data_IF_911515274861
#
_entry.id   IF_911515274861
#
_cell.length_a   1.000
_cell.length_b   1.000
_cell.length_c   1.000
_cell.angle_alpha   90.00
_cell.angle_beta   90.00
_cell.angle_gamma   90.00
#
_symmetry.space_group_name_H-M   'P 1'
#
loop_
_entity.id
_entity.type
_entity.pdbx_description
1 polymer ?
#
# COMPACT_ATOMS: atom_id res chain seq x y z
N UNK A 1 10.99 -0.22 32.23
CA UNK A 1 9.62 -0.51 32.58
C UNK A 1 8.83 -0.70 31.15
N UNK A 2 8.08 -1.82 31.30
CA UNK A 2 7.52 -1.92 30.05
C UNK A 2 6.46 -1.74 30.10
N UNK A 3 5.83 -1.22 28.52
CA UNK A 3 4.22 -0.62 28.51
C UNK A 3 2.96 -1.86 29.13
N UNK A 4 2.69 -1.23 30.17
CA UNK A 4 1.70 -1.95 30.84
C UNK A 4 0.39 -2.65 29.96
N UNK A 5 0.18 -1.82 28.66
CA UNK A 5 -0.77 -2.61 28.26
C UNK A 5 -0.48 -3.95 27.03
N UNK A 6 0.81 -3.80 27.10
CA UNK A 6 1.41 -5.16 26.10
C UNK A 6 1.04 -6.59 27.44
N UNK A 7 0.07 -8.01 26.64
CA UNK A 7 -0.25 -8.49 27.30
C UNK A 7 1.18 -9.28 27.89
N UNK A 8 1.49 -9.91 29.32
CA UNK A 8 2.78 -10.81 28.95
C UNK A 8 2.03 -12.41 28.67
N UNK A 9 2.63 -12.36 27.80
CA UNK A 9 2.37 -13.66 27.00
C UNK A 9 3.56 -14.29 27.10
N UNK A 10 4.60 -13.63 26.74
CA UNK A 10 5.90 -14.38 27.16
C UNK A 10 6.92 -13.75 28.14
N UNK A 11 8.11 -13.92 28.88
CA UNK A 11 8.46 -13.63 29.78
C UNK A 11 9.28 -11.96 29.32
N UNK A 12 8.69 -10.93 29.69
CA UNK A 12 9.00 -9.62 28.75
C UNK A 12 10.29 -9.35 28.94
N UNK A 13 11.21 -9.95 29.94
CA UNK A 13 12.51 -9.80 30.00
C UNK A 13 13.29 -10.26 29.53
N UNK A 14 12.97 -11.79 28.92
CA UNK A 14 13.75 -12.65 27.88
C UNK A 14 14.13 -12.42 26.47
N UNK A 15 15.35 -12.56 26.25
CA UNK A 15 15.61 -12.75 25.25
C UNK A 15 15.59 -13.71 24.13
N UNK A 16 14.75 -13.74 22.72
CA UNK A 16 14.27 -14.74 21.72
C UNK A 16 15.70 -14.11 20.67
N UNK A 17 15.72 -15.41 19.73
CA UNK A 17 16.05 -15.25 18.86
C UNK A 17 15.55 -15.64 17.30
N UNK A 18 15.47 -14.76 16.27
CA UNK A 18 14.95 -15.33 15.49
C UNK A 18 15.68 -15.25 14.19
N UNK A 19 15.64 -16.41 12.93
CA UNK A 19 16.53 -16.05 12.03
C UNK A 19 16.36 -16.63 10.87
N UNK A 20 15.99 -15.38 10.22
CA UNK A 20 15.09 -15.25 9.03
C UNK A 20 16.13 -15.26 8.11
N UNK A 21 16.15 -16.39 6.95
CA UNK A 21 17.23 -16.53 6.01
C UNK A 21 18.63 -16.70 6.64
N UNK A 22 19.63 -15.87 6.15
CA UNK A 22 20.88 -16.13 6.90
C UNK A 22 20.94 -14.46 7.95
N UNK A 23 20.33 -14.20 8.28
CA UNK A 23 20.21 -13.32 9.10
C UNK A 23 19.43 -13.26 10.78
N UNK A 24 19.79 -13.19 11.44
CA UNK A 24 19.43 -13.10 12.92
C UNK A 24 18.85 -11.92 13.76
N UNK A 25 18.04 -12.13 14.10
CA UNK A 25 17.29 -11.25 14.94
C UNK A 25 17.04 -11.27 16.12
N UNK A 26 17.34 -10.45 17.18
CA UNK A 26 17.06 -11.10 18.45
C UNK A 26 15.53 -10.04 19.41
N UNK A 27 15.17 -10.25 19.54
CA UNK A 27 13.82 -9.54 20.57
C UNK A 27 13.51 -9.68 21.83
N UNK A 28 13.30 -9.13 22.93
CA UNK A 28 12.59 -8.87 23.96
C UNK A 28 11.28 -9.98 23.89
N UNK A 29 10.63 -10.36 24.67
CA UNK A 29 9.46 -11.39 25.16
C UNK A 29 8.61 -10.19 25.02
N UNK A 30 8.78 -8.78 25.34
CA UNK A 30 7.66 -7.71 25.46
C UNK A 30 7.43 -7.30 23.80
N UNK A 31 8.62 -7.32 23.51
CA UNK A 31 8.22 -6.88 21.99
C UNK A 31 7.48 -7.88 20.94
N UNK A 32 8.00 -9.11 21.13
CA UNK A 32 6.89 -10.57 20.73
C UNK A 32 5.86 -10.63 21.01
N UNK A 33 5.52 -10.19 22.40
CA UNK A 33 4.03 -10.06 22.95
C UNK A 33 3.36 -8.65 22.54
N UNK A 34 3.91 -8.01 22.51
CA UNK A 34 3.37 -6.50 21.34
C UNK A 34 2.05 -6.76 20.50
N UNK A 35 2.21 -7.80 19.18
CA UNK A 35 1.43 -7.79 18.56
C UNK A 35 0.91 -9.58 18.49
N UNK A 36 0.86 -9.51 20.00
CA UNK A 36 0.47 -11.09 19.81
C UNK A 36 -1.46 -11.45 19.81
N UNK A 37 -2.05 -12.60 19.73
CA UNK A 37 -1.24 -13.80 19.41
C UNK A 37 -0.31 -13.85 17.78
N UNK A 38 0.69 -14.60 17.92
CA UNK A 38 1.77 -14.62 16.64
C UNK A 38 2.00 -15.97 16.46
N UNK A 39 2.91 -16.50 15.81
CA UNK A 39 3.45 -17.35 15.35
C UNK A 39 4.80 -17.47 16.48
N UNK A 40 5.05 -16.15 16.61
CA UNK A 40 6.32 -16.01 17.74
C UNK A 40 6.01 -16.78 19.04
N UNK A 41 4.64 -16.35 19.55
CA UNK A 41 4.44 -16.08 20.98
C UNK A 41 3.95 -17.91 20.90
N UNK A 42 3.23 -18.06 19.85
CA UNK A 42 3.12 -19.38 20.22
C UNK A 42 4.19 -20.94 20.18
N UNK A 43 5.50 -20.13 19.35
CA UNK A 43 6.26 -21.18 19.45
C UNK A 43 7.40 -20.83 20.60
N UNK A 44 7.58 -19.75 20.85
CA UNK A 44 8.85 -19.43 22.41
C UNK A 44 7.71 -19.81 23.84
N UNK A 45 6.10 -19.96 23.12
CA UNK A 45 5.47 -20.43 24.69
C UNK A 45 5.70 -21.69 25.06
N UNK A 46 5.96 -22.63 24.29
CA UNK A 46 5.97 -24.26 24.42
C UNK A 46 7.76 -24.22 24.90
N UNK A 47 7.65 -24.72 26.05
CA UNK A 47 8.90 -25.06 27.02
C UNK A 47 9.75 -25.67 26.35
N UNK A 48 9.90 -26.42 25.56
CA UNK A 48 11.06 -27.10 24.45
C UNK A 48 11.81 -25.83 23.28
N UNK A 49 10.83 -25.52 23.37
CA UNK A 49 11.37 -23.83 22.50
C UNK A 49 11.93 -22.71 22.94
N UNK A 50 11.70 -22.83 23.79
CA UNK A 50 11.69 -20.99 24.69
C UNK A 50 13.06 -20.33 24.70
N UNK A 51 14.38 -21.34 24.40
CA UNK A 51 15.54 -21.48 24.58
C UNK A 51 16.30 -21.74 23.29
N UNK A 52 15.30 -22.23 22.13
CA UNK A 52 16.30 -22.20 20.90
C UNK A 52 15.80 -21.23 19.90
N UNK A 53 16.60 -21.17 19.05
CA UNK A 53 17.00 -20.33 17.92
C UNK A 53 15.70 -20.51 16.77
N UNK A 54 14.80 -19.35 16.43
CA UNK A 54 13.85 -20.50 15.31
C UNK A 54 14.03 -20.13 14.38
N UNK A 55 14.41 -21.23 13.17
CA UNK A 55 14.71 -20.42 12.06
C UNK A 55 13.41 -20.67 11.07
N UNK A 56 13.46 -19.29 10.19
CA UNK A 56 12.26 -19.26 9.18
C UNK A 56 13.08 -18.77 7.42
N UNK A 57 12.63 -19.65 6.87
CA UNK A 57 13.08 -19.61 5.28
C UNK A 57 12.11 -18.03 4.66
N UNK A 58 12.27 -16.98 5.14
CA UNK A 58 11.79 -16.01 4.19
C UNK A 58 12.70 -14.94 4.10
N UNK A 59 12.38 -13.53 3.48
CA UNK A 59 13.41 -12.66 3.42
C UNK A 59 13.44 -12.20 4.56
N UNK A 60 14.55 -11.73 4.75
CA UNK A 60 15.10 -10.91 6.08
C UNK A 60 15.09 -9.32 5.81
N UNK A 61 15.27 -9.09 4.21
CA UNK A 61 14.61 -7.29 3.89
C UNK A 61 12.67 -7.10 4.48
N UNK A 62 12.41 -7.73 4.57
CA UNK A 62 10.70 -7.50 4.34
C UNK A 62 10.27 -7.76 6.00
N UNK A 63 11.62 -8.64 6.82
CA UNK A 63 11.44 -9.03 8.01
C UNK A 63 11.85 -8.01 8.89
N UNK A 64 12.39 -7.03 8.49
CA UNK A 64 13.32 -6.20 8.94
C UNK A 64 12.25 -4.97 9.66
N UNK A 65 11.12 -4.68 8.79
CA UNK A 65 9.82 -4.06 9.18
C UNK A 65 9.33 -4.38 10.16
N UNK A 66 9.28 -5.67 9.84
CA UNK A 66 8.08 -6.50 11.67
C UNK A 66 9.04 -6.27 12.51
N UNK A 67 10.49 -6.53 12.27
CA UNK A 67 11.82 -6.26 13.72
C UNK A 67 11.43 -5.08 14.36
N UNK A 68 10.68 -3.56 12.87
CA UNK A 68 11.02 -2.19 14.29
C UNK A 68 9.38 -2.02 14.68
N UNK A 69 8.18 -2.67 13.75
CA UNK A 69 6.93 -3.17 14.29
C UNK A 69 6.88 -3.66 15.82
N UNK A 70 7.75 -4.69 15.83
CA UNK A 70 7.26 -5.12 17.19
C UNK A 70 8.27 -4.46 18.03
N UNK A 71 9.05 -3.60 18.00
CA UNK A 71 9.50 -2.89 18.49
C UNK A 71 8.94 -1.69 19.50
N UNK A 72 8.29 -1.39 18.40
CA UNK A 72 7.25 0.10 18.40
C UNK A 72 7.69 1.23 17.78
N UNK A 73 8.19 1.15 16.57
CA UNK A 73 8.54 2.07 15.70
C UNK A 73 8.03 2.02 14.99
N UNK A 74 7.66 3.36 14.26
CA UNK A 74 7.31 3.44 13.29
C UNK A 74 7.48 2.99 12.07
N UNK A 75 6.60 2.38 11.19
CA UNK A 75 7.05 1.64 10.09
C UNK A 75 6.78 2.61 8.74
N UNK A 76 7.47 3.12 7.64
CA UNK A 76 7.22 4.13 6.62
C UNK A 76 7.45 3.19 5.68
N UNK A 77 6.33 2.64 4.55
CA UNK A 77 6.59 2.01 3.34
C UNK A 77 6.50 2.76 2.40
N UNK A 78 7.68 2.49 1.27
CA UNK A 78 7.57 3.45 0.36
C UNK A 78 7.29 2.85 -1.15
N UNK A 79 7.06 0.98 -1.49
CA UNK A 79 6.99 0.57 -2.52
C UNK A 79 5.96 -0.08 -2.56
N UNK A 80 5.49 -0.77 -3.49
CA UNK A 80 4.44 -1.73 -3.97
C UNK A 80 5.06 -2.91 -3.38
N UNK A 81 6.09 -3.59 -3.41
CA UNK A 81 6.61 -5.11 -3.65
C UNK A 81 6.97 -4.66 -1.56
N UNK A 82 7.50 -4.26 -1.05
CA UNK A 82 7.43 -3.89 0.12
C UNK A 82 6.33 -3.73 1.27
N UNK A 83 4.89 -3.27 0.50
CA UNK A 83 4.11 -3.11 0.70
C UNK A 83 3.24 -5.08 0.63
N UNK A 84 3.35 -5.13 -0.36
CA UNK A 84 2.56 -6.10 -0.55
C UNK A 84 3.43 -8.02 -0.02
N UNK A 85 5.04 -7.53 0.14
CA UNK A 85 5.68 -8.26 0.92
C UNK A 85 5.57 -8.49 2.32
N UNK A 86 5.17 -7.20 2.91
CA UNK A 86 5.07 -7.04 4.57
C UNK A 86 3.13 -7.37 4.54
N UNK A 87 2.53 -7.37 3.84
CA UNK A 87 1.02 -7.78 4.15
C UNK A 87 1.04 -9.15 4.21
N UNK A 88 1.95 -10.00 3.33
CA UNK A 88 2.03 -11.44 3.08
C UNK A 88 2.73 -12.29 4.30
N UNK A 89 3.87 -11.12 4.63
CA UNK A 89 4.42 -11.81 5.99
C UNK A 89 3.68 -11.23 7.28
N UNK A 90 2.86 -10.76 7.50
CA UNK A 90 1.93 -10.15 8.01
C UNK A 90 0.88 -11.54 8.45
N UNK A 91 0.61 -11.63 7.40
CA UNK A 91 -0.21 -12.79 7.37
C UNK A 91 0.02 -13.92 8.02
N UNK A 92 1.34 -14.33 7.56
CA UNK A 92 2.21 -15.59 7.22
C UNK A 92 2.80 -15.92 9.33
N UNK A 93 3.51 -15.13 9.99
CA UNK A 93 3.50 -14.48 11.10
C UNK A 93 2.14 -14.50 12.06
N UNK A 94 1.15 -14.19 11.34
CA UNK A 94 -0.48 -14.01 12.42
C UNK A 94 -0.15 -12.79 13.23
N UNK A 95 0.04 -11.81 12.63
CA UNK A 95 0.22 -10.33 13.10
C UNK A 95 -0.52 -9.41 13.19
N UNK A 96 -1.47 -9.75 13.83
CA UNK A 96 -2.97 -9.11 13.84
C UNK A 96 -2.55 -7.26 14.00
N UNK A 97 -1.96 -6.84 14.52
CA UNK A 97 -2.12 -5.42 14.57
C UNK A 97 -0.89 -4.62 13.52
N UNK A 98 0.07 -5.15 13.18
CA UNK A 98 0.48 -4.88 11.62
C UNK A 98 -0.41 -5.40 10.51
N UNK A 99 -1.44 -6.57 10.84
CA UNK A 99 -1.75 -6.27 9.33
C UNK A 99 -3.10 -5.23 9.35
N UNK A 100 -3.30 -4.83 10.64
CA UNK A 100 -4.58 -3.94 10.68
C UNK A 100 -3.92 -2.41 10.29
N UNK A 101 -2.53 -2.15 10.80
CA UNK A 101 -1.84 -1.11 10.10
C UNK A 101 -1.40 -1.46 8.85
N UNK A 102 -1.26 -2.25 7.80
CA UNK A 102 -1.34 -2.20 6.70
C UNK A 102 -2.70 -2.50 5.55
N UNK A 103 -3.29 -2.51 6.07
CA UNK A 103 -4.97 -2.71 5.96
C UNK A 103 -5.48 -1.26 5.72
N UNK A 104 -5.32 -0.39 6.92
CA UNK A 104 -6.08 1.02 6.97
C UNK A 104 -4.63 1.87 6.70
N UNK A 105 -3.76 1.41 5.87
CA UNK A 105 -2.54 2.23 5.14
C UNK A 105 -3.71 3.54 5.13
N UNK A 106 -2.86 4.98 4.73
CA UNK A 106 -3.49 5.82 3.85
C UNK A 106 -3.31 6.56 1.88
N UNK A 107 -2.65 5.29 2.04
CA UNK A 107 -2.40 4.93 1.05
C UNK A 107 -2.54 3.44 -0.13
N UNK A 108 -2.61 3.97 -1.07
CA UNK A 108 -2.68 2.61 -2.75
C UNK A 108 -1.09 2.37 -2.59
N UNK A 109 -0.81 1.17 -3.36
CA UNK A 109 0.76 1.34 -3.72
C UNK A 109 0.21 0.37 -4.66
N UNK A 110 0.87 0.89 -6.32
CA UNK A 110 0.72 -0.53 -7.48
C UNK A 110 2.48 0.11 -7.85
N UNK A 111 3.10 -0.67 -9.30
CA UNK A 111 3.24 -0.51 -10.54
C UNK A 111 2.84 -0.56 -11.06
N UNK A 112 3.33 0.96 -11.64
CA UNK A 112 3.07 1.20 -13.26
C UNK A 112 4.17 1.71 -14.41
N UNK A 113 4.08 1.01 -15.17
CA UNK A 113 5.04 0.88 -15.90
C UNK A 113 6.49 0.65 -15.52
N UNK A 114 6.60 -0.24 -14.70
CA UNK A 114 7.92 -0.49 -14.11
C UNK A 114 8.61 0.51 -13.08
N UNK A 115 7.48 1.71 -12.42
CA UNK A 115 7.73 2.35 -11.17
C UNK A 115 6.86 2.30 -10.43
N UNK A 116 7.40 2.08 -8.77
CA UNK A 116 6.43 2.20 -7.65
C UNK A 116 5.81 3.49 -7.64
N UNK A 117 4.55 3.40 -7.37
CA UNK A 117 4.14 4.65 -6.86
C UNK A 117 3.12 4.26 -5.66
N UNK A 118 3.46 5.34 -4.76
CA UNK A 118 2.66 5.49 -3.62
C UNK A 118 1.51 6.55 -3.95
N UNK A 119 0.50 6.81 -3.85
CA UNK A 119 -1.05 7.65 -3.65
C UNK A 119 -1.85 7.89 -2.96
N UNK A 120 -2.02 8.91 -2.47
CA UNK A 120 -3.05 8.84 -1.10
C UNK A 120 -4.63 8.45 -1.64
N UNK A 121 -5.08 7.84 -0.64
CA UNK A 121 -6.74 7.12 -0.73
C UNK A 121 -7.42 8.58 -0.94
N UNK A 122 -7.45 9.57 0.04
CA UNK A 122 -7.85 11.05 0.08
C UNK A 122 -7.73 11.34 -1.07
N UNK A 123 -6.88 11.51 -2.06
CA UNK A 123 -6.98 12.05 -3.20
C UNK A 123 -7.98 11.39 -4.40
N UNK A 124 -7.77 10.13 -4.39
CA UNK A 124 -8.25 9.41 -5.23
C UNK A 124 -10.15 9.06 -4.50
N UNK A 125 -10.35 9.50 -3.75
CA UNK A 125 -11.64 9.04 -3.25
C UNK A 125 -13.09 10.61 -3.57
N UNK A 126 -12.29 11.32 -4.04
CA UNK A 126 -13.25 11.72 -4.86
C UNK A 126 -14.23 12.03 -4.90
N UNK A 127 -15.55 12.65 -5.54
CA UNK A 127 -17.09 12.40 -5.95
C UNK A 127 -16.48 12.60 -7.30
N UNK A 128 -17.12 11.01 -8.26
CA UNK A 128 -17.47 10.90 -9.64
C UNK A 128 -15.72 10.28 -10.00
N UNK A 129 -14.49 10.00 -9.16
CA UNK A 129 -13.36 9.79 -8.75
C UNK A 129 -13.42 7.81 -8.71
N UNK A 130 -14.57 7.93 -7.52
CA UNK A 130 -14.74 6.49 -7.17
C UNK A 130 -15.60 5.84 -7.45
N UNK A 131 -16.43 4.73 -7.69
CA UNK A 131 -14.85 3.57 -7.34
C UNK A 131 -14.18 3.45 -8.47
N UNK A 132 -12.89 3.22 -7.95
CA UNK A 132 -11.72 3.65 -9.11
C UNK A 132 -11.42 2.09 -9.22
N UNK A 133 -9.91 1.88 -10.35
CA UNK A 133 -8.94 0.65 -10.56
C UNK A 133 -8.20 0.08 -9.12
N UNK A 134 -8.00 1.58 -8.44
CA UNK A 134 -7.03 1.67 -7.10
C UNK A 134 -7.96 0.89 -5.86
N UNK A 135 -9.68 1.33 -5.50
CA UNK A 135 -9.97 0.64 -4.84
C UNK A 135 -10.31 -0.52 -4.50
N UNK A 136 -10.91 -0.91 -6.21
CA UNK A 136 -10.80 -2.09 -6.54
C UNK A 136 -9.64 -3.39 -6.50
N UNK A 137 -8.67 -2.78 -6.69
CA UNK A 137 -7.80 -3.82 -6.76
C UNK A 137 -7.09 -4.08 -5.58
N UNK A 138 -7.41 -3.10 -4.13
CA UNK A 138 -6.97 -2.62 -2.80
C UNK A 138 -7.54 -3.53 -2.29
N UNK A 139 -9.23 -3.91 -2.47
CA UNK A 139 -10.34 -4.93 -1.79
C UNK A 139 -9.91 -6.05 -1.77
N UNK A 140 -9.72 -6.64 -3.78
CA UNK A 140 -9.30 -7.82 -3.68
C UNK A 140 -8.27 -8.58 -3.68
N UNK A 141 -7.08 -7.64 -3.59
CA UNK A 141 -5.84 -8.20 -3.32
C UNK A 141 -5.44 -8.44 -1.91
N UNK A 142 -6.48 -7.81 -1.17
CA UNK A 142 -5.63 -7.19 0.19
C UNK A 142 -6.39 -7.64 1.22
N UNK A 143 -8.01 -7.19 0.94
CA UNK A 143 -8.71 -7.52 2.25
C UNK A 143 -9.65 -8.22 1.81
N UNK A 144 -10.15 -8.96 0.87
CA UNK A 144 -10.65 -10.10 0.44
C UNK A 144 -10.25 -11.41 0.89
N UNK A 145 -8.64 -11.45 0.57
CA UNK A 145 -7.41 -12.30 0.60
C UNK A 145 -7.34 -13.00 2.30
N UNK A 146 -7.55 -11.18 2.52
CA UNK A 146 -7.35 -11.32 4.36
C UNK A 146 -8.13 -12.13 4.72
N UNK A 147 -9.53 -11.92 4.23
CA UNK A 147 -10.36 -12.68 4.93
C UNK A 147 -10.72 -13.99 4.68
N UNK A 148 -10.37 -14.33 3.57
CA UNK A 148 -10.38 -15.87 3.15
C UNK A 148 -8.94 -16.52 3.81
N UNK A 149 -7.96 -16.14 4.06
CA UNK A 149 -6.43 -16.63 4.74
C UNK A 149 -7.27 -17.14 6.15
N UNK A 150 -7.48 -16.44 6.84
CA UNK A 150 -7.96 -16.14 8.20
C UNK A 150 -9.13 -17.43 8.20
N UNK A 151 -9.80 -17.29 7.12
CA UNK A 151 -11.54 -18.06 7.32
C UNK A 151 -10.72 -19.94 7.27
N UNK A 152 -9.91 -19.65 6.21
CA UNK A 152 -9.13 -21.48 5.43
C UNK A 152 -8.20 -21.42 6.68
N UNK A 153 -7.28 -21.03 7.15
CA UNK A 153 -6.78 -21.41 8.48
C UNK A 153 -5.40 -21.41 7.73
N UNK A 154 -4.57 -20.70 6.78
CA UNK A 154 -3.83 -21.17 5.72
C UNK A 154 -2.57 -21.25 6.36
N UNK A 155 -1.81 -22.48 6.52
CA UNK A 155 -0.54 -21.88 7.08
C UNK A 155 1.02 -21.14 6.74
N UNK A 156 0.47 -21.20 5.23
CA UNK A 156 1.39 -20.39 4.10
C UNK A 156 0.44 -19.81 2.84
N UNK A 157 0.61 -18.34 3.09
CA UNK A 157 -0.26 -17.48 2.31
C UNK A 157 0.52 -18.25 0.60
N UNK A 158 -0.83 -18.04 -0.13
CA UNK A 158 0.07 -17.87 -1.59
C UNK A 158 0.93 -16.37 -1.73
N UNK A 159 2.25 -16.65 -2.76
CA UNK A 159 2.62 -15.48 -3.40
C UNK A 159 2.14 -14.60 -3.58
N UNK A 160 2.15 -13.63 -3.62
CA UNK A 160 1.19 -12.28 -3.71
C UNK A 160 2.03 -11.21 -4.83
N UNK A 161 1.88 -10.80 -5.63
CA UNK A 161 2.96 -9.91 -6.27
C UNK A 161 1.74 -8.61 -6.25
N UNK A 162 2.80 -7.18 -6.63
CA UNK A 162 1.89 -5.83 -6.22
C UNK A 162 1.29 -5.86 -7.22
N UNK A 163 0.03 -4.86 -7.39
CA UNK A 163 -0.82 -4.63 -8.73
C UNK A 163 0.41 -3.94 -9.49
N UNK A 164 0.64 -4.49 -11.02
CA UNK A 164 1.11 -4.06 -11.88
C UNK A 164 0.27 -3.75 -13.48
N UNK A 165 0.82 -2.87 -13.68
CA UNK A 165 0.05 -1.89 -14.73
C UNK A 165 1.09 -2.13 -15.97
N UNK A 166 0.90 -2.26 -17.01
CA UNK A 166 1.71 -2.04 -17.81
C UNK A 166 0.95 -0.21 -18.73
N UNK A 167 1.16 0.71 -18.25
CA UNK A 167 0.53 1.73 -18.21
C UNK A 167 1.69 3.11 -18.18
N UNK A 168 1.80 4.28 -18.78
CA UNK A 168 2.58 5.07 -18.73
C UNK A 168 2.56 5.83 -17.23
N UNK A 169 3.23 5.62 -16.44
CA UNK A 169 3.39 5.62 -15.30
C UNK A 169 3.54 7.65 -15.35
N UNK A 170 4.37 8.64 -16.49
CA UNK A 170 4.25 10.13 -16.65
C UNK A 170 2.71 10.62 -16.58
N UNK A 171 1.89 9.86 -17.71
CA UNK A 171 0.23 10.32 -17.75
C UNK A 171 -0.43 9.81 -16.75
N UNK A 172 0.23 9.13 -16.09
CA UNK A 172 -0.04 8.49 -14.37
C UNK A 172 -0.56 10.27 -13.39
N UNK A 173 1.13 10.32 -13.15
CA UNK A 173 1.66 11.41 -13.10
C UNK A 173 1.02 12.76 -12.96
N UNK A 174 1.03 12.78 -14.07
CA UNK A 174 0.36 14.31 -14.66
C UNK A 174 -1.63 14.02 -14.08
N UNK A 175 -2.01 12.75 -14.77
CA UNK A 175 -3.31 12.53 -13.63
C UNK A 175 -3.48 13.01 -12.25
N UNK A 176 -2.78 12.71 -11.15
CA UNK A 176 -2.97 13.21 -10.06
C UNK A 176 -2.66 14.35 -9.90
N UNK A 177 -1.36 14.79 -10.42
CA UNK A 177 -1.08 16.78 -10.29
C UNK A 177 -2.63 17.09 -10.36
N UNK A 178 -3.72 16.73 -11.21
CA UNK A 178 -4.63 17.51 -11.58
C UNK A 178 -5.77 17.24 -10.61
N UNK A 179 -5.72 15.72 -9.80
CA UNK A 179 -6.81 15.82 -8.86
C UNK A 179 -5.92 16.05 -7.73
N UNK A 180 -4.92 17.06 -7.79
CA UNK A 180 -4.57 17.50 -6.66
C UNK A 180 -4.85 19.53 -6.70
N UNK A 181 -5.68 19.19 -7.65
CA UNK A 181 -6.36 20.73 -8.24
C UNK A 181 -5.46 21.31 -9.12
N UNK A 182 -3.91 21.28 -9.95
CA UNK A 182 -3.26 21.45 -10.87
C UNK A 182 -3.95 21.75 -12.03
N UNK A 183 -3.73 22.60 -12.50
CA UNK A 183 -4.28 22.84 -14.46
C UNK A 183 -3.94 22.01 -14.78
N UNK A 184 -4.16 21.35 -15.78
CA UNK A 184 -3.83 20.31 -16.93
C UNK A 184 -3.36 21.20 -17.70
N UNK A 185 -2.03 20.78 -17.83
CA UNK A 185 -0.83 21.57 -19.19
C UNK A 185 -0.92 20.51 -20.30
N UNK A 186 -1.83 20.74 -21.20
CA UNK A 186 -1.87 20.21 -22.47
C UNK A 186 -1.34 20.68 -23.56
N UNK A 187 -0.51 19.74 -24.01
CA UNK A 187 0.96 20.02 -24.83
C UNK A 187 0.23 19.94 -26.43
N UNK A 188 -0.73 19.29 -26.96
CA UNK A 188 -1.15 18.87 -27.74
C UNK A 188 -2.58 17.82 -27.91
N UNK A 189 -3.66 18.00 -29.20
CA UNK A 189 -4.72 17.13 -28.79
C UNK A 189 -4.51 15.79 -28.75
N UNK A 190 -3.41 15.08 -29.51
CA UNK A 190 -2.77 13.69 -28.92
C UNK A 190 -2.56 13.34 -27.74
N UNK A 191 -2.22 14.15 -27.08
CA UNK A 191 -1.58 14.42 -25.48
C UNK A 191 -2.97 14.10 -24.75
N UNK A 192 -4.08 15.36 -24.71
CA UNK A 192 -5.51 15.48 -24.63
C UNK A 192 -5.69 14.31 -24.50
N UNK A 193 -5.85 13.64 -25.48
CA UNK A 193 -6.87 12.19 -25.62
C UNK A 193 -5.98 10.90 -24.95
N UNK A 194 -4.58 10.88 -24.69
CA UNK A 194 -3.92 10.28 -23.53
C UNK A 194 -4.32 10.27 -22.31
N UNK A 195 -4.70 11.47 -22.28
CA UNK A 195 -5.16 11.84 -20.53
C UNK A 195 -6.59 11.46 -20.57
N UNK A 196 -6.83 11.73 -21.07
CA UNK A 196 -8.49 11.12 -21.19
C UNK A 196 -8.70 9.38 -21.47
N UNK A 197 -8.05 8.72 -22.11
CA UNK A 197 -7.77 7.41 -22.00
C UNK A 197 -7.55 6.40 -21.11
N UNK A 198 -6.43 7.13 -20.33
CA UNK A 198 -5.53 7.17 -19.22
C UNK A 198 -7.03 7.61 -17.57
N UNK A 199 -7.60 8.38 -17.63
CA UNK A 199 -8.40 8.85 -16.36
C UNK A 199 -9.72 7.89 -16.76
N UNK A 200 -10.30 7.02 -17.85
CA UNK A 200 -10.81 6.10 -17.90
C UNK A 200 -10.77 4.94 -17.75
N UNK A 201 -9.03 4.51 -17.98
CA UNK A 201 -8.88 3.35 -17.55
C UNK A 201 -8.52 3.30 -15.70
N UNK A 202 -8.16 4.26 -15.61
CA UNK A 202 -8.42 3.93 -13.88
C UNK A 202 -9.81 4.32 -13.08
N UNK A 203 -10.70 4.93 -14.24
CA UNK A 203 -12.29 4.96 -13.24
C UNK A 203 -11.59 6.58 -12.78
N UNK A 204 -11.30 7.12 -12.98
CA UNK A 204 -11.59 8.84 -13.04
C UNK A 204 -12.72 9.28 -13.65
N UNK A 205 -13.71 9.30 -13.62
CA UNK A 205 -14.68 9.63 -14.80
C UNK A 205 -14.76 11.07 -14.71
N UNK A 206 -15.02 11.73 -12.92
CA UNK A 206 -14.91 13.19 -13.00
C UNK A 206 -13.95 14.12 -13.84
N UNK A 207 -12.77 13.40 -14.24
CA UNK A 207 -11.71 13.93 -14.20
C UNK A 207 -11.65 14.07 -15.81
N UNK A 208 -11.95 12.40 -16.30
CA UNK A 208 -12.23 12.55 -17.41
C UNK A 208 -13.12 13.65 -18.51
N UNK A 209 -14.46 13.86 -17.62
CA UNK A 209 -15.16 14.12 -18.51
C UNK A 209 -14.68 16.20 -18.25
N UNK A 210 -14.14 16.41 -17.04
CA UNK A 210 -13.27 17.43 -16.84
C UNK A 210 -12.41 17.88 -18.79
N UNK A 211 -11.83 16.82 -18.51
CA UNK A 211 -10.80 16.76 -19.62
C UNK A 211 -11.49 16.74 -21.14
N UNK A 212 -12.73 16.29 -20.98
CA UNK A 212 -13.38 16.07 -22.02
C UNK A 212 -14.01 17.47 -22.67
N UNK A 213 -14.61 18.30 -21.81
CA UNK A 213 -14.82 19.66 -21.61
C UNK A 213 -13.54 21.06 -21.91
N UNK A 214 -12.96 20.58 -21.71
CA UNK A 214 -11.83 21.58 -22.31
C UNK A 214 -11.84 22.06 -23.70
N UNK A 215 -12.06 23.06 -24.22
CA UNK A 215 -12.52 23.55 -25.54
C UNK A 215 -10.70 24.77 -25.61
N UNK A 216 -10.54 24.41 -26.50
CA UNK A 216 -9.61 25.15 -27.59
C UNK A 216 -9.93 25.79 -28.41
N UNK A 217 -9.63 27.53 -28.00
CA UNK A 217 -10.22 27.89 -28.64
C UNK A 217 -8.80 29.13 -29.31
N UNK A 218 -8.94 29.25 -30.25
CA UNK A 218 -8.16 29.98 -31.31
C UNK A 218 -7.74 31.35 -30.72
N UNK A 219 -7.52 32.04 -30.51
CA UNK A 219 -7.11 33.33 -30.07
C UNK A 219 -6.73 34.12 -31.00
N UNK A 220 -7.22 35.02 -32.43
CA UNK A 220 -6.52 35.53 -33.52
C UNK A 220 -5.89 36.76 -33.28
N UNK A 221 -6.25 37.39 -31.34
CA UNK A 221 -5.18 38.40 -31.26
C UNK A 221 -4.20 38.05 -30.72
N UNK A 222 -3.65 36.82 -29.93
CA UNK A 222 -2.48 36.19 -29.19
C UNK A 222 -1.81 35.20 -30.79
N UNK A 223 -2.35 34.85 -31.86
CA UNK A 223 -2.34 34.21 -32.88
C UNK A 223 -1.94 32.61 -31.78
N UNK A 224 -2.12 32.08 -30.45
CA UNK A 224 -1.99 31.20 -30.05
C UNK A 224 -3.54 30.41 -29.66
N UNK A 225 -3.12 28.93 -29.66
CA UNK A 225 -4.29 28.08 -29.18
C UNK A 225 -4.54 28.16 -27.26
N UNK A 226 -5.97 28.90 -27.27
CA UNK A 226 -5.97 29.06 -25.78
C UNK A 226 -6.77 28.13 -25.21
N UNK A 227 -7.18 27.85 -23.88
CA UNK A 227 -8.38 26.90 -23.14
C UNK A 227 -9.13 27.36 -22.65
N UNK A 228 -10.49 27.10 -23.25
CA UNK A 228 -11.53 27.86 -23.04
C UNK A 228 -12.01 26.65 -21.91
N UNK A 229 -12.47 27.24 -20.57
CA UNK A 229 -13.02 26.31 -19.63
C UNK A 229 -14.31 26.61 -19.65
N UNK A 230 -15.57 26.33 -19.72
CA UNK A 230 -16.66 26.49 -19.58
C UNK A 230 -16.83 26.80 -18.20
N UNK A 231 -17.57 27.67 -17.55
CA UNK A 231 -17.79 28.83 -16.11
C UNK A 231 -18.54 27.64 -15.48
N UNK A 232 -19.67 26.99 -16.50
CA UNK A 232 -20.19 25.53 -15.53
C UNK A 232 -19.86 24.63 -15.21
N UNK A 233 -18.40 24.71 -14.79
CA UNK A 233 -17.61 23.16 -14.90
C UNK A 233 -16.58 23.77 -13.58
N UNK A 234 -16.59 24.75 -12.95
CA UNK A 234 -15.80 25.41 -11.91
C UNK A 234 -16.66 25.19 -10.71
N UNK A 235 -17.91 24.35 -10.33
CA UNK A 235 -18.27 24.21 -9.17
C UNK A 235 -17.92 22.99 -8.42
#
# INVERSE_FOLDING_TARGET
HYDPSIKKILPHSKMYTIQIGNERFILSGASLSSDAPSYFTNYFSQSANSDQVLFIDRSPRIFQYIYSHLQGYHVEIDDADTFTGLFSDALYYHLPQLRQLILNSDYYYANIGGESIKVSKKLLSGRGNTPNFFTVANDSLYKDISDIITDMNWIRPPPQAAPSLNRSPILFKELVHMLQGAEPEIRSPEHRRSLIKEAKYYRFNALAEKLQNIIEVYNPFTGAQEIAVSLDSIN
#
